data_IF_538906379306
#
_entry.id   IF_538906379306
#
_cell.length_a   1.000
_cell.length_b   1.000
_cell.length_c   1.000
_cell.angle_alpha   90.00
_cell.angle_beta   90.00
_cell.angle_gamma   90.00
#
_symmetry.space_group_name_H-M   'P 1'
#
loop_
_entity.id
_entity.type
_entity.pdbx_description
1 polymer ?
#
# COMPACT_ATOMS: atom_id res chain seq x y z
N UNK A 1 3.66 2.25 18.17
CA UNK A 1 4.60 1.64 17.29
C UNK A 1 5.28 2.56 15.93
N UNK A 2 6.65 2.29 15.49
CA UNK A 2 7.42 2.48 14.80
C UNK A 2 7.04 1.81 13.30
N UNK A 3 6.73 2.93 12.30
CA UNK A 3 6.80 2.67 11.05
C UNK A 3 7.71 3.17 9.67
N UNK A 4 8.21 2.15 9.18
CA UNK A 4 9.47 2.20 7.91
C UNK A 4 8.88 2.71 6.64
N UNK A 5 9.63 3.50 5.88
CA UNK A 5 9.59 4.03 4.56
C UNK A 5 10.57 3.88 3.67
N UNK A 6 10.64 2.71 2.81
CA UNK A 6 12.01 2.88 1.73
C UNK A 6 12.22 3.37 0.54
N UNK A 7 12.97 4.42 0.41
CA UNK A 7 13.23 5.75 -0.31
C UNK A 7 14.47 5.91 -1.01
N UNK A 8 14.85 6.55 -2.27
CA UNK A 8 16.41 6.90 -2.97
C UNK A 8 16.68 7.83 -1.86
N UNK A 9 15.68 8.62 -1.48
CA UNK A 9 16.51 9.93 -0.03
C UNK A 9 15.70 9.95 1.10
N UNK A 10 16.17 10.68 2.17
CA UNK A 10 15.82 10.92 3.29
C UNK A 10 14.50 11.47 3.69
N UNK A 11 13.20 10.98 3.55
CA UNK A 11 11.97 11.92 4.21
C UNK A 11 11.49 12.19 5.81
N UNK A 12 11.85 13.36 5.86
CA UNK A 12 11.47 14.01 7.17
C UNK A 12 10.10 14.54 7.06
N UNK A 13 9.29 14.59 6.06
CA UNK A 13 7.95 15.43 6.21
C UNK A 13 7.39 15.14 4.94
N UNK A 14 6.02 14.14 5.24
CA UNK A 14 4.96 13.37 4.37
C UNK A 14 4.58 14.07 3.85
N UNK A 15 4.38 14.27 2.41
CA UNK A 15 4.03 14.43 1.56
C UNK A 15 3.29 13.83 0.32
N UNK A 16 1.71 13.50 0.55
CA UNK A 16 0.75 12.49 -0.20
C UNK A 16 0.52 12.90 -1.20
N UNK A 17 0.73 14.52 -1.69
CA UNK A 17 1.05 14.63 -3.20
C UNK A 17 1.83 14.18 -4.05
N UNK A 18 2.85 13.55 -3.53
CA UNK A 18 4.19 12.80 -4.32
C UNK A 18 3.79 10.87 -4.42
N UNK A 19 3.01 11.14 -3.70
CA UNK A 19 2.23 9.41 -4.40
C UNK A 19 1.89 9.62 -5.79
N UNK A 20 1.85 7.85 -6.47
CA UNK A 20 1.56 7.68 -7.49
C UNK A 20 0.24 7.32 -7.48
N UNK A 21 -0.52 7.14 -8.54
CA UNK A 21 -2.15 6.76 -9.03
C UNK A 21 -1.77 5.85 -9.08
N UNK A 22 -2.96 4.54 -9.21
CA UNK A 22 -2.96 3.51 -8.92
C UNK A 22 -2.15 2.51 -8.53
N UNK A 23 -1.93 2.84 -7.46
CA UNK A 23 -1.26 1.96 -6.11
C UNK A 23 -2.41 1.11 -5.13
N UNK A 24 -2.38 0.62 -4.76
CA UNK A 24 -2.89 -1.02 -4.32
C UNK A 24 -4.04 -0.31 -3.01
N UNK A 25 -3.67 0.61 -2.72
CA UNK A 25 -4.28 1.45 -1.25
C UNK A 25 -4.59 2.86 -2.10
N UNK A 26 -4.46 3.25 -3.57
CA UNK A 26 -4.40 4.72 -3.87
C UNK A 26 -3.70 5.60 -3.67
N UNK A 27 -3.66 6.38 -3.83
CA UNK A 27 -2.59 7.73 -4.12
C UNK A 27 -1.82 7.96 -2.32
N UNK A 28 -1.06 7.86 -2.11
CA UNK A 28 -0.64 7.87 -0.15
C UNK A 28 0.85 7.82 -0.16
N UNK A 29 1.03 7.79 1.33
CA UNK A 29 2.40 7.38 1.76
C UNK A 29 2.26 6.28 2.39
N UNK A 30 3.18 5.39 1.64
CA UNK A 30 3.01 4.07 2.45
C UNK A 30 4.05 3.38 3.51
N UNK A 31 3.82 3.05 4.26
CA UNK A 31 4.50 2.37 5.55
C UNK A 31 4.69 0.76 5.74
N UNK A 32 5.50 0.53 6.48
CA UNK A 32 5.49 -0.92 6.65
C UNK A 32 6.02 -1.13 8.02
N UNK A 33 5.60 -1.81 9.04
CA UNK A 33 6.07 -2.35 10.01
C UNK A 33 6.96 -3.46 10.25
N UNK A 34 7.43 -4.04 9.09
CA UNK A 34 8.46 -4.86 8.59
C UNK A 34 9.91 -3.89 8.22
N UNK A 35 10.67 -3.48 8.27
CA UNK A 35 11.93 -2.99 8.17
C UNK A 35 12.77 -3.79 7.19
N UNK A 36 12.42 -4.93 6.82
CA UNK A 36 13.23 -5.69 5.63
C UNK A 36 12.60 -5.32 4.14
N UNK A 37 11.12 -5.54 4.12
CA UNK A 37 10.67 -4.93 3.37
C UNK A 37 10.65 -3.28 3.06
N UNK A 38 11.01 -2.83 3.84
CA UNK A 38 11.67 -0.88 3.29
C UNK A 38 12.47 -1.18 3.41
N UNK A 39 13.83 -1.54 3.74
CA UNK A 39 14.75 -2.14 2.82
C UNK A 39 14.81 -2.68 1.14
N UNK A 40 14.28 -3.58 1.30
CA UNK A 40 13.77 -4.12 -0.42
C UNK A 40 13.45 -3.17 -1.13
N UNK A 41 12.45 -2.08 -0.75
CA UNK A 41 11.80 -1.02 -1.10
C UNK A 41 12.46 0.17 -1.59
N UNK A 42 13.27 0.29 -0.79
CA UNK A 42 14.58 1.69 -0.74
C UNK A 42 15.44 0.98 -2.06
N UNK A 43 16.08 0.12 -2.03
CA UNK A 43 17.18 -0.88 -2.71
C UNK A 43 16.60 -0.98 -4.42
N UNK A 44 15.08 -1.20 -4.74
CA UNK A 44 14.51 -1.04 -5.51
C UNK A 44 14.06 0.41 -6.28
N UNK A 45 13.81 1.14 -5.29
CA UNK A 45 13.37 2.61 -5.83
C UNK A 45 14.52 3.53 -6.30
N UNK A 46 15.77 2.93 -5.43
CA UNK A 46 17.06 3.79 -5.72
C UNK A 46 17.66 3.46 -7.35
N UNK A 47 17.26 2.24 -7.28
CA UNK A 47 17.43 1.21 -8.50
C UNK A 47 16.80 1.72 -9.88
N UNK A 48 15.58 2.07 -9.30
CA UNK A 48 14.45 2.54 -10.51
C UNK A 48 14.25 3.75 -10.89
N UNK A 49 15.06 4.69 -9.79
CA UNK A 49 15.35 6.18 -9.99
C UNK A 49 16.70 6.62 -10.73
N UNK A 50 17.67 5.86 -10.88
CA UNK A 50 19.20 5.89 -11.23
C UNK A 50 19.41 6.64 -10.47
N UNK A 51 19.35 7.22 -9.08
CA UNK A 51 19.78 8.75 -8.07
C UNK A 51 19.72 8.23 -7.13
N UNK A 52 20.33 8.84 -6.28
CA UNK A 52 20.57 8.95 -4.55
C UNK A 52 21.18 8.02 -3.63
N UNK A 53 20.95 7.13 -3.05
CA UNK A 53 21.09 6.20 -2.30
C UNK A 53 19.94 5.34 -1.34
N UNK A 54 19.77 3.86 -1.11
CA UNK A 54 19.09 3.59 -0.37
C UNK A 54 18.68 4.39 1.31
N UNK A 55 17.67 4.79 1.75
CA UNK A 55 17.44 5.40 2.71
C UNK A 55 15.94 4.74 3.01
N UNK A 56 16.22 4.19 4.86
CA UNK A 56 15.21 4.34 5.29
C UNK A 56 14.55 5.47 6.38
N UNK A 57 13.32 5.88 5.78
CA UNK A 57 12.78 6.84 7.22
C UNK A 57 11.88 6.30 7.85
N UNK A 58 12.42 6.51 9.45
CA UNK A 58 11.21 6.29 10.78
C UNK A 58 10.30 7.33 10.83
N UNK A 59 8.77 6.68 10.99
CA UNK A 59 7.81 7.25 11.79
C UNK A 59 7.33 6.81 12.93
N UNK A 60 6.84 8.02 13.83
CA UNK A 60 6.67 6.55 14.92
C UNK A 60 4.91 7.56 15.08
N UNK A 61 4.22 6.26 14.96
CA UNK A 61 2.56 6.08 14.56
C UNK A 61 2.17 5.97 16.55
N UNK A 62 1.67 6.72 16.51
CA UNK A 62 0.34 6.39 18.24
C UNK A 62 -1.05 5.40 17.29
N UNK A 63 -0.70 4.29 18.22
CA UNK A 63 -1.95 3.45 17.67
C UNK A 63 -3.16 3.61 18.83
N UNK A 64 -2.85 4.76 19.65
CA UNK A 64 -4.53 4.92 19.92
C UNK A 64 -5.38 5.70 19.38
N UNK A 65 -4.62 6.21 18.54
CA UNK A 65 -6.01 6.49 17.11
C UNK A 65 -6.64 5.81 16.18
N UNK A 66 -6.34 4.22 16.45
CA UNK A 66 -7.33 3.12 15.87
C UNK A 66 -8.35 2.81 16.85
N UNK A 67 -8.63 3.52 17.97
CA UNK A 67 -9.53 3.03 19.19
C UNK A 67 -10.99 3.85 18.68
N UNK A 68 -10.88 4.60 17.32
CA UNK A 68 -12.20 5.13 17.42
C UNK A 68 -12.59 6.41 17.79
N UNK A 69 -11.64 6.79 18.50
CA UNK A 69 -11.83 8.30 19.28
C UNK A 69 -11.41 9.40 18.35
N UNK A 70 -11.45 9.13 17.71
CA UNK A 70 -10.45 10.48 16.59
C UNK A 70 -11.65 10.48 15.56
N UNK A 71 -11.75 11.55 14.28
CA UNK A 71 -12.55 12.06 13.31
C UNK A 71 -12.21 11.29 11.90
N UNK A 72 -10.51 10.79 12.19
CA UNK A 72 -9.76 9.79 10.97
C UNK A 72 -10.87 8.96 10.98
N UNK A 73 -11.00 8.87 9.78
CA UNK A 73 -11.82 7.26 8.87
C UNK A 73 -10.67 6.76 8.46
N UNK A 74 -10.82 5.27 8.84
CA UNK A 74 -9.74 4.22 9.42
C UNK A 74 -10.07 2.61 8.26
N UNK A 75 -9.79 2.42 7.22
CA UNK A 75 -10.30 1.43 6.54
C UNK A 75 -8.87 -0.09 6.87
N UNK A 76 -9.40 -1.07 8.06
CA UNK A 76 -8.45 -2.08 8.04
C UNK A 76 -8.97 -3.59 7.58
N UNK A 77 -7.81 -4.14 6.96
CA UNK A 77 -8.19 -5.72 6.24
C UNK A 77 -7.81 -6.59 6.80
N UNK A 78 -8.63 -7.36 7.65
CA UNK A 78 -7.87 -8.80 8.42
C UNK A 78 -7.28 -9.44 7.40
N UNK A 79 -7.31 -9.51 6.58
CA UNK A 79 -5.91 -10.18 5.22
C UNK A 79 -6.88 -10.22 3.93
N UNK A 80 -6.42 -11.03 3.02
CA UNK A 80 -6.85 -11.22 1.45
C UNK A 80 -8.25 -11.69 2.06
N UNK A 81 -9.60 -10.61 1.31
CA UNK A 81 -10.72 -10.46 1.22
C UNK A 81 -11.49 -10.19 0.03
N UNK A 82 -12.46 -10.47 -0.21
CA UNK A 82 -13.23 -10.16 -1.37
C UNK A 82 -13.27 -8.62 -1.38
N UNK A 83 -13.72 -8.14 0.08
CA UNK A 83 -13.53 -6.45 0.04
C UNK A 83 -12.08 -6.15 -0.15
N UNK A 84 -10.98 -6.65 0.51
CA UNK A 84 -9.58 -6.41 -0.12
C UNK A 84 -9.10 -6.16 -1.48
N UNK A 85 -9.71 -7.08 -2.41
CA UNK A 85 -9.16 -7.52 -3.44
C UNK A 85 -10.19 -6.80 -4.40
N UNK A 86 -11.68 -6.01 -4.28
CA UNK A 86 -12.13 -4.89 -4.75
C UNK A 86 -11.63 -3.39 -4.26
N UNK A 87 -11.14 -3.48 -3.53
CA UNK A 87 -10.64 -1.83 -2.88
C UNK A 87 -9.16 -1.98 -3.89
N UNK A 88 -8.41 -3.36 -3.97
CA UNK A 88 -6.92 -3.05 -4.47
C UNK A 88 -7.45 -2.48 -6.40
N UNK A 89 -9.11 -3.36 -6.72
CA UNK A 89 -9.22 -3.16 -8.07
C UNK A 89 -9.74 -1.51 -8.33
N UNK A 90 -10.37 -0.98 -7.51
CA UNK A 90 -10.83 -0.23 -7.30
C UNK A 90 -10.00 0.85 -7.44
N UNK A 91 -9.02 0.96 -6.71
CA UNK A 91 -7.81 1.74 -6.78
C UNK A 91 -6.56 1.40 -7.32
N UNK A 92 -6.00 0.18 -8.66
CA UNK A 92 -5.19 0.17 -9.02
C UNK A 92 -6.07 0.86 -10.48
N UNK A 93 -7.38 0.58 -10.66
CA UNK A 93 -7.94 1.17 -11.89
C UNK A 93 -7.92 2.28 -12.55
N UNK A 94 -7.96 3.33 -11.32
CA UNK A 94 -8.37 4.59 -10.42
C UNK A 94 -7.11 5.30 -11.42
N UNK A 95 -7.09 5.96 -12.60
CA UNK A 95 -6.24 6.64 -13.57
C UNK A 95 -6.04 8.04 -13.06
N UNK A 96 -6.94 8.55 -12.57
CA UNK A 96 -6.96 10.25 -11.93
C UNK A 96 -5.98 10.42 -11.17
N UNK A 97 -6.19 12.00 -10.83
CA UNK A 97 -5.23 12.31 -9.48
C UNK A 97 -5.82 12.32 -8.39
N UNK A 98 -7.51 11.99 -8.05
CA UNK A 98 -8.44 11.98 -7.49
C UNK A 98 -8.28 10.98 -6.98
N UNK A 99 -8.71 10.97 -5.31
CA UNK A 99 -8.77 9.44 -4.80
C UNK A 99 -10.10 8.91 -4.44
N UNK A 100 -10.20 7.66 -4.88
CA UNK A 100 -11.06 6.78 -5.01
C UNK A 100 -11.95 6.49 -3.87
N UNK A 101 -11.07 6.92 -2.61
CA UNK A 101 -11.88 6.61 -1.08
C UNK A 101 -11.52 7.74 -0.38
N UNK A 102 -12.36 8.10 0.24
CA UNK A 102 -11.92 8.95 1.77
C UNK A 102 -11.69 8.50 2.91
N UNK A 103 -11.22 7.63 2.60
CA UNK A 103 -10.39 7.02 3.95
C UNK A 103 -8.91 7.65 4.71
N UNK A 104 -8.58 7.93 5.25
CA UNK A 104 -7.13 8.83 5.67
C UNK A 104 -6.14 7.84 6.25
N UNK A 105 -6.49 6.54 7.02
CA UNK A 105 -5.89 5.69 6.73
C UNK A 105 -6.00 4.15 6.71
N UNK A 106 -5.46 3.42 5.81
CA UNK A 106 -5.77 2.17 5.16
C UNK A 106 -4.49 1.24 5.83
N UNK A 107 -4.84 0.12 6.02
CA UNK A 107 -4.43 -0.67 6.85
C UNK A 107 -4.68 -2.29 6.33
N UNK A 108 -3.52 -3.06 5.53
CA UNK A 108 -3.98 -4.08 5.11
C UNK A 108 -2.62 -4.77 4.29
N UNK A 109 -2.92 -6.08 3.93
CA UNK A 109 -1.68 -7.16 3.67
C UNK A 109 -1.15 -6.45 2.39
N UNK A 110 -0.46 -6.60 1.97
CA UNK A 110 0.69 -6.45 1.22
C UNK A 110 0.62 -6.98 -0.41
N UNK A 111 0.82 -6.15 -1.51
CA UNK A 111 0.59 -6.49 -2.80
C UNK A 111 1.43 -7.11 -3.14
N UNK A 112 2.32 -8.29 -3.04
CA UNK A 112 3.72 -8.90 -3.37
C UNK A 112 3.39 -9.42 -5.16
N UNK A 113 4.69 -10.18 -5.23
CA UNK A 113 4.22 -10.64 -6.87
C UNK A 113 3.26 -11.34 -7.11
N UNK A 114 2.96 -12.45 -6.16
CA UNK A 114 2.04 -13.85 -6.02
C UNK A 114 0.84 -12.89 -5.94
N UNK A 115 0.25 -11.65 -5.25
CA UNK A 115 -0.71 -10.48 -5.53
C UNK A 115 -0.47 -10.29 -7.20
N UNK A 116 -0.22 -10.21 -7.30
CA UNK A 116 0.46 -8.86 -9.19
C UNK A 116 0.12 -10.28 -9.95
N UNK A 117 0.07 -11.41 -9.87
CA UNK A 117 -0.13 -12.47 -10.76
C UNK A 117 -1.10 -13.05 -10.59
N UNK A 118 -1.95 -13.03 -9.66
CA UNK A 118 -3.49 -13.46 -9.26
C UNK A 118 -4.41 -12.69 -10.02
N UNK A 119 -4.09 -11.37 -9.57
CA UNK A 119 -5.17 -10.02 -9.75
C UNK A 119 -4.99 -10.07 -11.52
N UNK A 120 -3.60 -10.34 -12.06
CA UNK A 120 -3.75 -10.24 -13.33
C UNK A 120 -4.67 -11.44 -14.35
N UNK A 121 -4.72 -12.28 -13.93
CA UNK A 121 -5.54 -13.75 -14.08
C UNK A 121 -6.53 -13.17 -13.98
N UNK A 122 -7.22 -13.22 -12.99
CA UNK A 122 -8.68 -12.38 -12.56
C UNK A 122 -9.20 -11.35 -13.76
N UNK A 123 -8.24 -10.27 -13.60
CA UNK A 123 -8.44 -9.17 -14.82
C UNK A 123 -8.27 -9.58 -16.48
N UNK A 124 -7.85 -11.22 -16.58
CA UNK A 124 -8.00 -11.85 -17.83
C UNK A 124 -8.83 -12.77 -17.99
N UNK A 125 -9.22 -12.57 -16.60
CA UNK A 125 -11.61 -14.22 -16.90
C UNK A 125 -10.49 -15.46 -16.48
N UNK A 126 -9.29 -15.32 -16.18
CA UNK A 126 -9.23 -16.83 -16.00
C UNK A 126 -9.32 -17.29 -14.61
N UNK A 127 -10.03 -17.03 -13.65
CA UNK A 127 -10.25 -16.77 -12.41
C UNK A 127 -11.36 -15.60 -11.65
N UNK A 128 -12.32 -15.87 -11.23
CA UNK A 128 -13.17 -14.97 -10.66
C UNK A 128 -12.49 -14.95 -9.34
N UNK A 129 -13.58 -13.64 -8.49
CA UNK A 129 -13.02 -13.13 -7.54
C UNK A 129 -12.81 -14.21 -6.13
N UNK A 130 -13.78 -15.05 -6.30
CA UNK A 130 -13.56 -16.24 -4.95
C UNK A 130 -12.33 -16.86 -5.10
N UNK A 131 -11.76 -17.57 -6.12
CA UNK A 131 -10.48 -17.82 -6.30
C UNK A 131 -9.54 -17.04 -5.97
N UNK A 132 -9.30 -15.71 -6.64
CA UNK A 132 -8.70 -14.96 -6.44
C UNK A 132 -7.91 -14.82 -4.94
N UNK A 133 -9.15 -14.42 -4.21
CA UNK A 133 -9.10 -15.10 -2.92
C UNK A 133 -8.73 -16.06 -2.21
N UNK A 134 -9.11 -17.07 -2.31
CA UNK A 134 -8.78 -18.35 -1.85
C UNK A 134 -7.49 -18.83 -2.31
N UNK A 135 -6.94 -18.57 -3.65
CA UNK A 135 -5.81 -18.62 -4.11
C UNK A 135 -4.29 -17.43 -3.71
N UNK A 136 -5.25 -16.78 -2.66
CA UNK A 136 -4.04 -15.85 -1.66
C UNK A 136 -3.59 -16.26 -0.16
N UNK A 137 -4.67 -16.78 0.36
CA UNK A 137 -4.97 -16.75 1.76
C UNK A 137 -4.38 -18.44 1.71
#
# INVERSE_FOLDING_TARGET
MILYHGSNIEISQIDIDKGRKGKDFGKGFYLSEDIKQAEKMASLTTFRQGKGVPVISKFMFDESILNGKSDIKIKQFGGYTIEWAEFILLNRNNNTNIQAHDYDIVIGPIADDTVGLQLRRFIQGYINISQLVNELS
#
